data_IF_621762869080
#
_entry.id   IF_621762869080
#
_cell.length_a   1.000
_cell.length_b   1.000
_cell.length_c   1.000
_cell.angle_alpha   90.00
_cell.angle_beta   90.00
_cell.angle_gamma   90.00
#
_symmetry.space_group_name_H-M   'P 1'
#
loop_
_entity.id
_entity.type
_entity.pdbx_description
1 polymer ?
#
# COMPACT_ATOMS: atom_id res chain seq x y z
N UNK A 1 4.54 16.77 -22.81
CA UNK A 1 4.58 15.87 -23.07
C UNK A 1 4.62 14.90 -21.84
N UNK A 2 3.93 14.14 -21.40
CA UNK A 2 4.45 13.32 -20.54
C UNK A 2 5.61 12.63 -20.35
N UNK A 3 5.81 12.86 -18.51
CA UNK A 3 7.52 12.76 -18.26
C UNK A 3 7.09 11.26 -17.29
N UNK A 4 8.05 10.34 -16.99
CA UNK A 4 8.57 9.76 -17.07
C UNK A 4 9.42 10.27 -15.60
N UNK A 5 9.00 10.15 -14.31
CA UNK A 5 9.66 10.12 -12.84
C UNK A 5 10.55 9.01 -12.81
N UNK A 6 11.40 9.78 -11.94
CA UNK A 6 12.06 8.57 -11.62
C UNK A 6 13.48 9.29 -10.47
N UNK A 7 13.51 8.72 -9.31
CA UNK A 7 13.66 9.91 -8.13
C UNK A 7 14.24 9.19 -6.80
N UNK A 8 15.21 9.57 -5.75
CA UNK A 8 15.74 8.57 -4.84
C UNK A 8 14.62 9.01 -3.55
N UNK A 9 13.83 7.55 -3.22
CA UNK A 9 13.03 8.38 -1.73
C UNK A 9 13.60 7.70 -0.73
N UNK A 10 14.29 8.25 0.19
CA UNK A 10 15.02 7.10 1.40
C UNK A 10 16.34 6.30 0.48
N UNK A 11 15.99 5.16 1.28
CA UNK A 11 17.15 3.93 0.26
C UNK A 11 16.30 3.36 -0.65
N UNK A 12 15.27 3.81 -1.28
CA UNK A 12 14.77 3.24 -2.66
C UNK A 12 14.97 4.15 -4.27
N UNK A 13 14.86 3.59 -5.17
CA UNK A 13 14.63 3.85 -6.46
C UNK A 13 12.79 4.06 -6.60
N UNK A 14 12.95 5.07 -7.50
CA UNK A 14 11.23 5.20 -7.38
C UNK A 14 11.13 5.67 -8.57
N UNK A 15 9.94 4.83 -9.80
CA UNK A 15 9.72 5.52 -10.70
C UNK A 15 8.10 5.02 -11.43
N UNK A 16 8.16 6.38 -11.87
CA UNK A 16 6.06 5.80 -12.77
C UNK A 16 6.16 7.24 -13.56
N UNK A 17 5.13 6.77 -14.60
CA UNK A 17 4.38 7.77 -15.38
C UNK A 17 3.13 7.94 -14.84
N UNK A 18 2.88 9.45 -15.04
CA UNK A 18 1.41 9.83 -14.92
C UNK A 18 0.22 9.80 -15.65
N UNK A 19 0.97 9.64 -16.96
CA UNK A 19 0.62 9.94 -18.54
C UNK A 19 -0.32 10.87 -18.81
N UNK A 20 0.17 12.20 -18.01
CA UNK A 20 -0.70 13.50 -18.02
C UNK A 20 -0.08 14.32 -18.50
N UNK A 21 -0.98 15.43 -19.28
CA UNK A 21 -0.08 16.90 -19.49
C UNK A 21 -0.64 18.09 -18.12
N UNK A 22 -0.98 17.52 -17.39
CA UNK A 22 -1.11 18.30 -16.11
C UNK A 22 0.21 18.43 -15.23
N UNK A 23 -0.14 20.12 -15.22
CA UNK A 23 1.54 20.19 -14.58
C UNK A 23 1.50 19.86 -13.11
N UNK A 24 2.64 19.44 -12.81
CA UNK A 24 2.81 18.61 -10.94
C UNK A 24 3.99 18.84 -10.86
N UNK A 25 4.15 18.73 -9.67
CA UNK A 25 5.20 18.93 -8.41
C UNK A 25 5.33 17.22 -8.13
N UNK A 26 6.73 16.86 -7.60
CA UNK A 26 7.30 15.62 -7.39
C UNK A 26 7.72 16.22 -6.07
N UNK A 27 7.32 15.94 -4.55
CA UNK A 27 8.02 16.72 -2.90
C UNK A 27 8.52 15.37 -2.42
N UNK A 28 9.75 15.02 -2.05
CA UNK A 28 10.54 14.14 -1.36
C UNK A 28 9.94 14.45 0.06
N UNK A 29 9.88 14.15 1.00
CA UNK A 29 9.40 14.61 2.24
C UNK A 29 10.67 14.00 3.26
N UNK A 30 10.89 14.77 4.38
CA UNK A 30 11.36 14.01 5.60
C UNK A 30 10.94 12.71 5.90
N UNK A 31 12.05 12.03 5.76
CA UNK A 31 11.50 10.52 6.74
C UNK A 31 11.60 10.70 8.19
N UNK A 32 10.35 9.94 8.73
CA UNK A 32 10.02 9.22 9.64
C UNK A 32 10.43 8.17 10.14
N UNK A 33 9.97 8.05 11.46
CA UNK A 33 11.19 6.59 12.03
C UNK A 33 9.69 6.17 13.12
N UNK A 34 9.08 4.80 13.65
CA UNK A 34 8.43 4.45 14.74
C UNK A 34 8.37 3.40 15.00
N UNK A 35 7.39 2.60 15.96
CA UNK A 35 7.49 0.98 15.99
C UNK A 35 5.67 0.97 16.21
N UNK A 36 5.64 -0.09 15.79
CA UNK A 36 4.01 -0.65 15.67
C UNK A 36 3.50 -1.63 16.86
N UNK A 37 2.54 -1.61 17.23
CA UNK A 37 1.63 -2.13 18.05
C UNK A 37 2.43 -2.93 18.75
N UNK A 38 2.51 -4.20 17.98
CA UNK A 38 3.90 -5.56 17.96
C UNK A 38 5.00 -5.37 18.25
N UNK A 39 5.66 -4.06 18.37
CA UNK A 39 6.95 -3.77 18.84
C UNK A 39 8.06 -3.75 17.52
N UNK A 40 7.94 -3.62 16.53
CA UNK A 40 7.99 -3.90 15.15
C UNK A 40 8.77 -2.66 14.79
N UNK A 41 9.85 -1.78 14.74
CA UNK A 41 10.79 -0.50 14.39
C UNK A 41 10.31 -0.44 12.63
N UNK A 42 10.15 0.67 12.61
CA UNK A 42 9.84 1.09 11.25
C UNK A 42 10.72 2.28 10.71
N UNK A 43 10.98 2.54 9.22
CA UNK A 43 11.23 3.79 8.83
C UNK A 43 10.04 4.38 7.37
N UNK A 44 9.71 5.70 7.40
CA UNK A 44 8.87 6.14 6.71
C UNK A 44 9.58 6.92 5.76
N UNK A 45 8.91 7.10 4.68
CA UNK A 45 10.10 7.84 3.07
C UNK A 45 8.85 7.89 2.71
N UNK A 46 8.17 9.11 2.52
CA UNK A 46 6.94 9.57 1.92
C UNK A 46 7.34 10.46 0.59
N UNK A 47 6.52 10.59 -0.93
CA UNK A 47 6.44 11.31 -1.30
C UNK A 47 4.98 11.52 -1.86
N UNK A 48 5.41 13.10 -2.09
CA UNK A 48 3.67 13.63 -2.58
C UNK A 48 3.83 14.18 -3.84
N UNK A 49 2.87 13.57 -5.38
CA UNK A 49 2.59 14.19 -6.36
C UNK A 49 1.90 15.32 -6.55
N UNK A 50 1.93 16.24 -7.00
CA UNK A 50 0.76 17.84 -6.03
C UNK A 50 0.90 18.82 -7.88
N UNK A 51 -0.72 18.88 -7.54
CA UNK A 51 -0.55 19.67 -8.64
C UNK A 51 -2.04 20.50 -8.48
N UNK A 52 -2.39 21.85 -8.60
CA UNK A 52 -3.51 22.60 -8.20
C UNK A 52 -4.82 21.82 -7.57
N UNK A 53 -5.06 21.14 -8.07
CA UNK A 53 -6.41 20.44 -7.67
C UNK A 53 -6.10 18.98 -7.23
N UNK A 54 -5.27 18.33 -7.26
CA UNK A 54 -5.07 16.78 -7.27
C UNK A 54 -3.79 16.68 -6.55
N UNK A 55 -3.81 15.76 -5.74
CA UNK A 55 -2.23 15.46 -4.79
C UNK A 55 -2.16 13.45 -5.16
N UNK A 56 -1.30 13.33 -5.09
CA UNK A 56 -1.22 11.69 -4.68
C UNK A 56 -0.04 11.69 -3.69
N UNK A 57 -0.27 11.44 -2.40
CA UNK A 57 0.47 11.12 -1.39
C UNK A 57 0.97 9.05 -1.58
N UNK A 58 2.11 8.86 -1.61
CA UNK A 58 3.38 7.78 -1.48
C UNK A 58 3.61 7.32 -0.14
N UNK A 59 3.70 6.41 0.45
CA UNK A 59 4.46 6.00 1.78
C UNK A 59 5.02 4.81 0.99
N UNK A 60 6.24 5.61 1.56
CA UNK A 60 7.19 3.90 1.87
C UNK A 60 7.95 3.31 3.08
N UNK A 61 6.94 2.18 3.67
CA UNK A 61 7.23 1.99 4.54
C UNK A 61 8.48 0.77 4.67
N UNK A 62 9.75 0.71 5.41
CA UNK A 62 10.39 -0.18 5.95
C UNK A 62 10.39 -0.67 7.13
N UNK A 63 10.20 -2.18 7.56
CA UNK A 63 10.38 -2.60 8.77
C UNK A 63 11.61 -3.23 9.10
N UNK A 64 12.24 -3.37 10.52
CA UNK A 64 12.81 -4.04 10.64
C UNK A 64 12.63 -5.46 10.98
N UNK A 65 11.73 -6.01 10.44
CA UNK A 65 11.70 -7.41 10.40
C UNK A 65 10.21 -8.13 9.07
N UNK A 66 10.05 -8.69 8.64
CA UNK A 66 9.00 -9.20 7.67
C UNK A 66 7.72 -8.85 8.58
N UNK A 67 6.93 -8.40 7.53
CA UNK A 67 5.44 -8.00 8.19
C UNK A 67 4.35 -8.85 7.29
N UNK A 68 3.61 -9.48 7.58
CA UNK A 68 2.32 -9.92 6.96
C UNK A 68 2.03 -8.90 5.97
N UNK A 69 1.70 -9.70 4.90
CA UNK A 69 2.26 -8.75 2.80
C UNK A 69 0.80 -9.35 2.80
N UNK A 70 0.03 -10.26 2.66
CA UNK A 70 -1.03 -10.93 1.97
C UNK A 70 -2.33 -9.39 1.83
N UNK A 71 -3.25 -10.15 1.40
CA UNK A 71 -4.32 -9.40 0.52
C UNK A 71 -5.33 -8.64 1.83
N UNK A 72 -5.31 -9.90 3.06
CA UNK A 72 -6.10 -9.25 4.00
C UNK A 72 -5.25 -7.84 4.86
N UNK A 73 -3.93 -8.28 4.93
CA UNK A 73 -3.03 -7.03 5.64
C UNK A 73 -3.29 -6.08 5.05
N UNK A 74 -2.67 -6.04 3.38
CA UNK A 74 -3.43 -4.63 2.47
C UNK A 74 -4.47 -4.10 2.28
N UNK A 75 -5.35 -5.39 2.56
CA UNK A 75 -7.10 -4.60 2.72
C UNK A 75 -7.69 -3.75 4.12
N UNK A 76 -6.82 -4.14 5.10
CA UNK A 76 -6.76 -2.85 6.29
C UNK A 76 -5.97 -1.63 5.91
N UNK A 77 -4.40 -1.82 5.67
CA UNK A 77 -4.30 -0.41 5.24
C UNK A 77 -5.02 0.18 4.25
N UNK A 78 -5.45 -0.52 3.43
CA UNK A 78 -6.15 0.30 2.13
C UNK A 78 -7.42 1.19 3.16
N UNK A 79 -8.25 0.13 3.52
CA UNK A 79 -9.78 0.55 4.36
C UNK A 79 -9.35 1.81 5.37
N UNK A 80 -7.99 1.85 5.82
CA UNK A 80 -7.52 2.90 6.96
C UNK A 80 -7.79 3.85 6.44
N UNK A 81 -6.78 4.04 4.71
CA UNK A 81 -6.76 5.47 4.26
C UNK A 81 -7.67 5.67 3.90
N UNK A 82 -8.95 4.86 2.94
CA UNK A 82 -10.24 5.37 2.51
C UNK A 82 -10.89 5.44 3.61
N UNK A 83 -11.23 5.51 5.12
CA UNK A 83 -12.30 5.99 5.94
C UNK A 83 -11.58 7.00 6.53
N UNK A 84 -10.28 6.94 6.70
CA UNK A 84 -9.34 7.99 7.06
C UNK A 84 -10.00 9.58 6.01
N UNK A 85 -9.83 9.29 4.94
CA UNK A 85 -10.57 10.24 3.85
C UNK A 85 -11.74 10.62 4.12
N UNK A 86 -12.88 10.12 4.76
CA UNK A 86 -14.17 10.12 4.83
C UNK A 86 -14.93 8.65 4.42
N UNK A 87 -14.31 7.91 3.73
CA UNK A 87 -15.09 6.51 3.27
C UNK A 87 -15.93 6.37 4.28
N UNK A 88 -17.64 5.75 4.01
CA UNK A 88 -18.37 5.24 4.50
C UNK A 88 -17.91 3.60 4.18
N UNK A 89 -18.34 3.20 2.87
CA UNK A 89 -18.06 2.27 2.45
C UNK A 89 -17.38 1.76 1.07
N UNK A 90 -16.39 1.94 1.04
CA UNK A 90 -14.89 1.97 -0.03
C UNK A 90 -15.54 1.00 -0.91
N UNK A 91 -14.93 0.70 -2.24
CA UNK A 91 -14.77 -0.47 -2.98
C UNK A 91 -13.50 -1.35 -2.77
N UNK A 92 -13.40 -2.04 -3.48
CA UNK A 92 -11.67 -2.83 -3.52
C UNK A 92 -11.96 -3.72 -4.55
N UNK A 93 -10.80 -3.87 -4.56
CA UNK A 93 -10.33 -4.83 -6.09
C UNK A 93 -9.09 -5.31 -5.72
N UNK A 94 -8.60 -6.27 -6.08
CA UNK A 94 -7.36 -7.19 -6.08
C UNK A 94 -6.20 -7.51 -7.20
N UNK A 95 -5.60 -6.42 -7.53
CA UNK A 95 -4.78 -6.20 -8.89
C UNK A 95 -3.99 -6.91 -8.64
N UNK A 96 -2.72 -7.19 -9.37
CA UNK A 96 -1.46 -6.77 -9.51
C UNK A 96 -0.68 -5.24 -9.58
N UNK A 97 -0.02 -4.94 -8.95
CA UNK A 97 0.85 -3.92 -8.35
C UNK A 97 2.37 -4.28 -8.66
N UNK A 98 3.00 -3.39 -9.94
CA UNK A 98 4.43 -3.74 -9.86
C UNK A 98 4.90 -5.55 -9.50
N UNK A 99 3.72 -6.23 -10.31
CA UNK A 99 3.91 -7.76 -10.68
C UNK A 99 3.89 -8.51 -9.29
N UNK A 100 3.27 -7.75 -7.98
CA UNK A 100 2.90 -8.02 -6.40
C UNK A 100 1.47 -7.95 -6.19
N UNK A 101 0.94 -9.52 -5.74
CA UNK A 101 -0.19 -9.13 -5.19
C UNK A 101 -0.51 -7.74 -4.34
N UNK A 102 -1.35 -6.83 -4.47
CA UNK A 102 -1.78 -5.24 -4.52
C UNK A 102 -3.18 -5.52 -3.76
N UNK A 103 -3.61 -4.49 -3.37
CA UNK A 103 -5.27 -3.97 -2.92
C UNK A 103 -5.37 -2.71 -3.43
N UNK A 104 -6.23 -2.23 -4.00
CA UNK A 104 -7.20 -1.00 -4.69
C UNK A 104 -8.57 -0.91 -3.74
N UNK A 105 -8.25 0.21 -3.67
CA UNK A 105 -9.84 0.59 -2.99
C UNK A 105 -10.25 2.09 -3.79
N UNK A 106 -11.20 2.43 -3.77
CA UNK A 106 -11.93 3.68 -4.11
C UNK A 106 -13.60 4.04 -3.32
N UNK A 107 -13.64 5.56 -3.54
CA UNK A 107 -15.07 6.27 -2.78
C UNK A 107 -15.04 7.82 -4.35
N UNK A 108 -16.05 7.67 -3.94
CA UNK A 108 -16.60 9.19 -4.08
C UNK A 108 -17.37 9.90 -3.14
N UNK A 109 -17.12 10.88 -2.84
CA UNK A 109 -18.15 11.71 -2.53
C UNK A 109 -18.82 12.44 -3.00
N UNK A 110 -19.88 12.11 -1.95
CA UNK A 110 -21.77 12.48 -2.40
C UNK A 110 -21.65 13.71 -3.51
N UNK A 111 -22.60 13.25 -4.48
CA UNK A 111 -22.86 14.26 -5.59
C UNK A 111 -23.18 15.26 -5.12
N UNK A 112 -22.87 16.17 -5.52
CA UNK A 112 -23.37 18.20 -5.02
C UNK A 112 -24.99 17.96 -6.22
N UNK A 113 -25.86 18.34 -5.85
CA UNK A 113 -27.09 18.92 -6.75
C UNK A 113 -27.01 20.37 -6.31
N UNK A 114 -26.88 21.26 -7.94
CA UNK A 114 -26.57 22.70 -8.23
C UNK A 114 -28.28 22.93 -8.90
N UNK A 115 -28.69 22.44 -8.43
CA UNK A 115 -30.07 22.96 -8.93
C UNK A 115 -30.77 22.38 -10.56
N UNK A 116 -31.96 22.69 -10.67
CA UNK A 116 -32.11 22.75 -12.02
C UNK A 116 -31.81 21.43 -12.74
N UNK A 117 -31.70 20.56 -12.34
CA UNK A 117 -31.42 18.91 -12.53
C UNK A 117 -30.10 19.07 -13.19
N UNK A 118 -28.88 19.88 -12.99
CA UNK A 118 -27.55 19.41 -13.09
C UNK A 118 -27.15 19.30 -11.31
N UNK A 119 -25.86 18.52 -11.86
CA UNK A 119 -24.91 17.76 -10.72
C UNK A 119 -23.66 17.95 -11.23
N UNK A 120 -23.05 18.16 -9.83
CA UNK A 120 -21.79 17.96 -9.71
C UNK A 120 -20.99 16.44 -9.47
N UNK A 121 -20.48 15.41 -9.82
CA UNK A 121 -19.72 14.06 -9.15
C UNK A 121 -18.78 14.81 -8.39
N UNK A 122 -19.20 13.76 -7.21
CA UNK A 122 -18.12 13.95 -5.86
C UNK A 122 -16.76 13.86 -6.36
N UNK A 123 -14.97 14.07 -5.99
CA UNK A 123 -13.74 14.12 -6.18
C UNK A 123 -14.03 12.47 -5.76
N UNK A 124 -13.06 12.12 -6.70
CA UNK A 124 -12.76 10.28 -6.32
C UNK A 124 -11.46 10.33 -5.74
N UNK A 125 -11.65 9.61 -4.69
CA UNK A 125 -10.47 9.36 -3.38
C UNK A 125 -10.22 8.00 -4.09
N UNK A 126 -8.90 7.54 -4.31
CA UNK A 126 -8.19 6.37 -4.68
C UNK A 126 -7.07 5.77 -3.77
N UNK A 127 -7.00 4.61 -3.20
CA UNK A 127 -6.07 3.82 -2.40
C UNK A 127 -5.03 2.93 -2.12
N UNK A 128 -4.18 2.45 -2.62
CA UNK A 128 -3.82 1.53 -2.73
C UNK A 128 -2.34 0.46 -1.91
N UNK A 129 -2.43 -0.52 -1.60
CA UNK A 129 -1.29 -0.56 -1.03
C UNK A 129 -0.74 -2.51 -1.55
N UNK A 130 0.89 -2.28 -1.29
CA UNK A 130 1.37 -3.50 -1.83
C UNK A 130 2.75 -3.85 -1.24
N UNK A 131 3.27 -4.71 -1.44
CA UNK A 131 4.80 -4.91 -1.03
C UNK A 131 5.85 -5.55 -1.74
N UNK A 132 6.55 -5.00 -2.70
CA UNK A 132 7.63 -4.96 -3.56
C UNK A 132 8.46 -6.40 -3.14
N UNK A 133 9.16 -6.31 -2.11
CA UNK A 133 9.72 -7.26 -1.76
C UNK A 133 9.14 -8.27 -1.26
N UNK A 134 7.60 -8.87 -0.83
CA UNK A 134 7.47 -10.02 -0.10
C UNK A 134 7.32 -11.29 -1.34
N UNK A 135 7.07 -11.94 -0.51
CA UNK A 135 7.27 -13.53 -0.70
C UNK A 135 6.75 -14.69 0.45
N UNK A 136 6.45 -16.03 -0.54
CA UNK A 136 6.05 -16.65 0.89
C UNK A 136 7.27 -17.45 1.49
N UNK A 137 6.71 -17.49 3.24
CA UNK A 137 8.22 -17.89 3.73
C UNK A 137 7.65 -19.33 4.06
N UNK A 138 9.10 -20.35 4.57
CA UNK A 138 8.97 -21.41 4.80
C UNK A 138 7.54 -21.77 5.57
N UNK A 139 7.09 -21.19 6.35
CA UNK A 139 6.06 -21.60 6.98
C UNK A 139 4.43 -21.54 5.85
N UNK A 140 4.77 -21.22 5.32
CA UNK A 140 3.86 -20.94 3.77
C UNK A 140 2.86 -18.94 3.56
N UNK A 141 3.10 -18.23 4.62
CA UNK A 141 3.17 -17.33 5.13
C UNK A 141 3.48 -16.04 3.78
N UNK A 142 2.58 -15.19 3.27
CA UNK A 142 3.61 -14.20 2.42
C UNK A 142 3.55 -12.84 3.18
N UNK A 143 4.50 -12.71 3.05
CA UNK A 143 5.73 -11.33 3.91
C UNK A 143 6.95 -10.85 3.27
N UNK A 144 6.84 -9.32 3.80
CA UNK A 144 7.99 -8.51 3.41
C UNK A 144 8.19 -7.55 4.29
N UNK A 145 9.62 -7.06 4.03
CA UNK A 145 10.08 -6.03 5.01
C UNK A 145 9.47 -4.17 4.38
N UNK A 146 9.19 -4.45 3.51
CA UNK A 146 8.54 -2.88 2.73
C UNK A 146 7.42 -2.90 2.09
N UNK A 147 6.53 -2.35 2.55
CA UNK A 147 5.13 -1.97 2.18
C UNK A 147 5.09 -0.50 1.71
N UNK A 148 4.22 -0.53 0.45
CA UNK A 148 4.01 0.83 -0.19
C UNK A 148 3.08 0.92 0.08
N UNK A 149 2.35 2.29 0.48
CA UNK A 149 1.00 2.68 0.59
C UNK A 149 0.67 3.80 -0.70
N UNK A 150 -0.13 4.32 -1.36
CA UNK A 150 -0.69 5.36 -1.84
C UNK A 150 -2.09 5.92 -1.39
N UNK A 151 -1.87 6.94 -1.67
CA UNK A 151 -3.24 7.46 -1.63
C UNK A 151 -3.57 8.70 -2.33
N UNK A 152 -4.62 8.94 -3.63
CA UNK A 152 -4.56 10.05 -4.56
C UNK A 152 -5.83 10.19 -4.75
N UNK A 153 -5.84 11.50 -5.51
CA UNK A 153 -7.26 11.99 -5.62
C UNK A 153 -7.18 12.64 -7.34
N UNK A 154 -6.06 12.09 -7.71
CA UNK A 154 -5.97 12.33 -9.47
C UNK A 154 -6.89 11.77 -10.27
N UNK A 155 -7.48 11.96 -11.24
CA UNK A 155 -8.73 11.30 -11.93
C UNK A 155 -8.26 10.17 -11.99
N UNK A 156 -9.20 8.93 -12.67
CA UNK A 156 -9.16 7.11 -12.26
C UNK A 156 -7.99 7.30 -13.16
N UNK A 157 -7.98 7.76 -14.82
CA UNK A 157 -6.75 7.44 -15.87
C UNK A 157 -5.26 7.27 -15.12
N UNK A 158 -5.25 8.87 -14.57
CA UNK A 158 -3.93 9.00 -14.48
C UNK A 158 -3.12 8.44 -13.29
N UNK A 159 -4.17 7.95 -12.30
CA UNK A 159 -3.80 7.27 -10.95
C UNK A 159 -3.59 5.94 -11.48
N UNK A 160 -4.29 5.33 -12.41
CA UNK A 160 -4.24 4.41 -12.95
C UNK A 160 -2.94 4.02 -13.83
N UNK A 161 -2.82 5.17 -14.92
CA UNK A 161 -1.31 5.01 -15.23
C UNK A 161 0.02 5.28 -14.10
N UNK A 162 -0.09 5.95 -13.35
CA UNK A 162 0.74 6.00 -12.42
C UNK A 162 0.60 4.76 -11.77
N UNK A 163 -0.28 3.72 -11.08
CA UNK A 163 -0.16 2.80 -10.51
C UNK A 163 0.28 1.37 -11.30
N UNK A 164 0.58 1.46 -12.73
CA UNK A 164 0.26 0.58 -13.81
C UNK A 164 2.24 0.60 -13.89
N UNK A 165 2.73 1.84 -14.08
CA UNK A 165 4.05 1.99 -14.04
C UNK A 165 4.74 2.27 -13.04
N UNK A 166 4.03 2.18 -11.32
CA UNK A 166 4.95 2.52 -10.64
C UNK A 166 6.04 1.27 -9.75
N UNK A 167 7.33 1.99 -9.62
CA UNK A 167 8.51 0.73 -9.50
C UNK A 167 8.97 0.66 -8.64
N UNK A 168 9.13 0.09 -7.46
CA UNK A 168 9.99 0.64 -6.37
C UNK A 168 11.45 -0.32 -6.18
N UNK A 169 12.56 0.12 -6.28
CA UNK A 169 13.58 -1.20 -6.20
C UNK A 169 14.44 -0.38 -5.32
N UNK A 170 14.82 -1.65 -3.87
CA UNK A 170 15.74 -1.18 -3.13
C UNK A 170 17.26 -0.34 -3.47
N UNK A 171 18.02 0.08 -3.03
CA UNK A 171 19.27 0.64 -3.31
C UNK A 171 20.35 -0.55 -3.23
N UNK A 172 21.25 -0.71 -4.12
CA UNK A 172 22.02 -1.77 -3.78
C UNK A 172 22.92 -2.03 -2.18
N UNK A 173 23.39 -1.16 -1.67
CA UNK A 173 23.21 -1.17 -0.34
C UNK A 173 22.42 -2.52 0.51
N UNK A 174 21.12 -2.40 0.46
CA UNK A 174 20.26 -2.87 1.16
C UNK A 174 19.69 -4.25 0.28
N UNK A 175 20.18 -4.36 -0.97
CA UNK A 175 20.17 -6.08 -1.90
C UNK A 175 21.10 -6.86 -1.02
N UNK A 176 22.70 -6.02 -0.78
CA UNK A 176 23.13 -7.06 -0.49
C UNK A 176 23.18 -7.69 1.01
N UNK A 177 22.57 -6.58 2.27
CA UNK A 177 21.95 -7.55 3.36
C UNK A 177 20.84 -8.38 3.58
N UNK A 178 19.92 -8.20 2.50
CA UNK A 178 18.75 -9.21 2.43
C UNK A 178 19.45 -10.61 1.68
N UNK A 179 19.96 -10.79 1.09
CA UNK A 179 21.58 -12.01 0.36
C UNK A 179 22.54 -12.31 2.20
N UNK A 180 22.54 -11.12 3.02
CA UNK A 180 23.37 -11.66 4.10
C UNK A 180 22.36 -12.57 5.19
N UNK A 181 21.04 -11.99 5.05
CA UNK A 181 20.33 -12.63 6.33
C UNK A 181 20.09 -13.86 5.88
N UNK A 182 19.89 -14.54 4.63
CA UNK A 182 19.40 -15.45 3.91
C UNK A 182 20.37 -16.87 3.86
N UNK A 183 21.78 -16.33 4.36
CA UNK A 183 22.88 -17.32 4.39
C UNK A 183 22.91 -17.91 5.71
N UNK A 184 22.36 -17.20 6.59
CA UNK A 184 23.07 -17.48 8.45
C UNK A 184 21.51 -18.55 8.66
N UNK A 185 20.60 -17.99 8.16
CA UNK A 185 19.73 -19.30 8.30
C UNK A 185 19.60 -20.66 7.72
N UNK A 186 20.90 -21.22 6.99
CA UNK A 186 20.45 -22.41 5.98
C UNK A 186 21.58 -24.03 7.01
N UNK A 187 22.10 -23.10 8.00
CA UNK A 187 22.37 -24.01 9.33
C UNK A 187 21.89 -25.59 9.67
N UNK A 188 21.49 -26.53 9.20
CA UNK A 188 20.04 -27.47 9.50
C UNK A 188 21.47 -28.63 10.64
N UNK A 189 20.29 -29.35 10.99
CA UNK A 189 19.99 -30.66 11.00
C UNK A 189 19.38 -31.48 10.25
N UNK A 190 19.66 -32.47 10.05
CA UNK A 190 18.93 -33.66 9.48
C UNK A 190 18.31 -34.47 10.78
N UNK A 191 16.61 -34.79 10.74
CA UNK A 191 16.52 -36.44 10.25
C UNK A 191 14.97 -36.46 10.73
N UNK A 192 14.44 -37.38 9.74
CA UNK A 192 13.44 -38.27 9.70
C UNK A 192 11.97 -38.23 10.19
N UNK A 193 10.83 -38.49 9.38
CA UNK A 193 10.42 -39.39 8.55
C UNK A 193 8.85 -39.20 8.64
N UNK A 194 8.24 -39.51 7.38
CA UNK A 194 6.58 -40.02 7.23
C UNK A 194 5.53 -39.58 7.25
N UNK A 195 4.77 -39.57 6.39
CA UNK A 195 3.64 -39.77 6.30
C UNK A 195 2.42 -39.25 7.14
N UNK A 196 1.35 -38.54 6.43
CA UNK A 196 -0.24 -39.03 6.23
C UNK A 196 -0.67 -37.84 5.11
N UNK A 197 -1.63 -38.49 4.37
CA UNK A 197 -2.72 -37.82 3.15
C UNK A 197 -3.95 -37.32 4.31
N UNK A 198 -4.41 -36.02 3.52
CA UNK A 198 -5.90 -35.96 4.00
C UNK A 198 -6.04 -34.39 4.19
N UNK A 199 -7.06 -33.27 3.26
CA UNK A 199 -7.72 -32.77 3.35
C UNK A 199 -8.19 -31.89 2.30
N UNK A 200 -8.86 -32.22 1.41
CA UNK A 200 -9.42 -30.72 0.91
C UNK A 200 -10.60 -30.81 1.25
N UNK A 201 -10.53 -29.15 1.91
CA UNK A 201 -12.42 -28.41 2.25
C UNK A 201 -11.23 -26.94 3.00
N UNK A 202 -10.57 -26.30 2.23
CA UNK A 202 -10.36 -25.16 2.86
C UNK A 202 -11.09 -23.66 2.39
N UNK A 203 -11.82 -23.92 1.38
CA UNK A 203 -11.94 -22.73 0.42
C UNK A 203 -13.49 -22.07 0.50
N UNK A 204 -14.19 -22.59 1.74
CA UNK A 204 -15.43 -21.89 2.07
C UNK A 204 -15.74 -20.90 2.76
N UNK A 205 -14.28 -20.87 4.18
CA UNK A 205 -14.28 -20.15 5.27
C UNK A 205 -13.92 -18.84 5.22
N UNK A 206 -13.19 -18.46 4.24
CA UNK A 206 -12.83 -17.31 3.91
C UNK A 206 -13.52 -16.25 3.29
N UNK A 207 -14.90 -16.75 2.86
CA UNK A 207 -15.51 -15.22 2.49
C UNK A 207 -16.35 -14.75 3.84
N UNK A 208 -16.31 -15.81 4.58
CA UNK A 208 -17.34 -15.45 6.16
C UNK A 208 -16.17 -14.60 7.19
N UNK A 209 -15.17 -13.93 7.17
CA UNK A 209 -14.59 -13.34 7.88
C UNK A 209 -14.30 -12.18 7.44
N UNK A 210 -14.84 -11.45 6.25
CA UNK A 210 -15.54 -10.36 5.94
C UNK A 210 -16.63 -9.53 6.65
N UNK A 211 -17.33 -10.37 7.27
CA UNK A 211 -18.93 -10.11 7.92
C UNK A 211 -18.95 -10.22 9.43
N UNK A 212 -17.51 -10.22 10.03
CA UNK A 212 -17.46 -10.43 11.58
C UNK A 212 -16.50 -9.40 11.96
N UNK A 213 -16.00 -8.61 11.62
CA UNK A 213 -15.03 -7.60 12.28
C UNK A 213 -15.82 -6.60 12.50
N UNK A 214 -16.96 -6.04 12.67
CA UNK A 214 -17.30 -5.11 13.53
C UNK A 214 -17.51 -4.63 14.51
N UNK A 215 -16.54 -5.30 15.31
CA UNK A 215 -16.50 -4.85 17.35
C UNK A 215 -14.88 -4.15 17.20
N UNK A 216 -15.27 -3.12 16.70
CA UNK A 216 -14.16 -2.00 17.98
C UNK A 216 -12.81 -2.24 18.40
N UNK A 217 -12.33 -1.85 17.85
CA UNK A 217 -10.83 -0.30 18.76
C UNK A 217 -10.63 0.84 17.89
N UNK A 218 -11.04 1.76 18.50
CA UNK A 218 -10.68 3.26 18.12
C UNK A 218 -9.31 3.35 18.47
N UNK A 219 -8.11 3.23 17.52
CA UNK A 219 -6.91 3.53 17.38
C UNK A 219 -6.89 5.20 16.94
N UNK A 220 -6.32 5.91 17.95
CA UNK A 220 -6.46 7.42 17.37
C UNK A 220 -4.97 7.45 16.66
N UNK A 221 -5.82 8.39 14.94
CA UNK A 221 -4.23 8.51 14.36
C UNK A 221 -3.91 9.47 14.64
N UNK A 222 -2.49 10.07 14.59
CA UNK A 222 -2.29 11.47 14.51
C UNK A 222 -2.02 12.20 13.65
N UNK A 223 -2.89 13.22 14.51
CA UNK A 223 -3.83 14.50 13.82
C UNK A 223 -2.65 14.88 12.33
N UNK A 224 -3.78 15.08 11.30
CA UNK A 224 -3.26 15.62 9.85
C UNK A 224 -2.81 17.01 10.09
N UNK A 225 -1.63 17.49 9.37
CA UNK A 225 -1.13 18.26 9.39
C UNK A 225 -2.20 20.00 9.07
N UNK A 226 -1.77 20.74 9.94
CA UNK A 226 -3.10 22.24 9.81
C UNK A 226 -3.38 22.65 8.14
N UNK A 227 -2.46 22.46 7.43
CA UNK A 227 -2.66 22.51 6.19
C UNK A 227 -3.61 21.95 5.43
N UNK A 228 -3.73 21.07 5.72
CA UNK A 228 -4.68 19.74 5.07
C UNK A 228 -6.38 20.02 5.82
N UNK A 229 -6.65 21.01 6.76
CA UNK A 229 -7.99 21.45 7.03
C UNK A 229 -8.55 22.27 6.56
N UNK A 230 -9.22 21.82 5.62
CA UNK A 230 -10.38 23.09 4.57
C UNK A 230 -11.19 23.71 6.10
#
# INVERSE_FOLDING_TARGET
MASHETGVVGPYNVSFDMNTTMDYSVIVEKSSSGVTEDGVKFDRYNMSVQSTDYFAWIVLTRYSAPMLANITANAYIVQSALVGSGADEPNYYQPLIDGKPGVLGNFRFERQDLGNGQYEEGDLVVAASYSPDAKVQENGEYRGITNIRLLSTFPWEVTRDMLYDFHVEASGDQAASQTLSENQSQKKPQNQLQNASQDQSLNQSQVQALNLSQNQTTAQMPELPSYLRL
#
